data_IF_956311183894
#
_entry.id   IF_956311183894
#
_cell.length_a   1.000
_cell.length_b   1.000
_cell.length_c   1.000
_cell.angle_alpha   90.00
_cell.angle_beta   90.00
_cell.angle_gamma   90.00
#
_symmetry.space_group_name_H-M   'P 1'
#
loop_
_entity.id
_entity.type
_entity.pdbx_description
1 polymer ?
#
# COMPACT_ATOMS: atom_id res chain seq x y z
N UNK A 1 41.67 4.38 3.10
CA UNK A 1 41.28 4.86 4.39
C UNK A 1 42.05 6.03 5.24
N UNK A 2 41.37 7.25 4.77
CA UNK A 2 42.21 8.80 5.66
C UNK A 2 41.78 8.37 6.92
N UNK A 3 42.83 8.76 7.83
CA UNK A 3 42.04 8.86 9.25
C UNK A 3 42.18 10.47 9.54
N UNK A 4 41.16 10.96 10.02
CA UNK A 4 41.09 12.37 10.19
C UNK A 4 42.47 12.60 11.61
N UNK A 5 42.70 13.08 11.29
CA UNK A 5 44.13 13.58 12.65
C UNK A 5 43.48 14.42 12.66
N UNK A 6 43.35 14.17 14.25
CA UNK A 6 43.01 15.25 15.79
C UNK A 6 44.36 15.27 16.29
N UNK A 7 45.73 14.94 16.27
CA UNK A 7 46.74 14.30 16.78
C UNK A 7 47.17 15.67 18.12
N UNK A 8 46.90 16.95 17.79
CA UNK A 8 47.50 17.88 18.79
C UNK A 8 46.65 17.86 19.96
N UNK A 9 45.37 17.48 20.22
CA UNK A 9 44.64 17.77 21.52
C UNK A 9 43.77 16.57 21.93
N UNK A 10 44.07 15.31 21.82
CA UNK A 10 43.57 14.19 22.51
C UNK A 10 43.00 13.89 23.55
N UNK A 11 43.62 14.78 24.52
CA UNK A 11 43.70 14.45 25.94
C UNK A 11 42.15 15.74 26.00
N UNK A 12 42.15 16.65 25.53
CA UNK A 12 41.45 18.34 24.97
C UNK A 12 39.36 16.76 24.71
N UNK A 13 40.16 16.33 23.81
CA UNK A 13 38.84 15.48 23.22
C UNK A 13 38.54 14.50 24.42
N UNK A 14 39.50 13.93 24.90
CA UNK A 14 39.29 13.23 25.96
C UNK A 14 38.44 13.26 26.75
N UNK A 15 38.50 14.69 27.66
CA UNK A 15 38.03 15.18 28.81
C UNK A 15 36.77 16.02 28.23
N UNK A 16 36.46 16.14 27.18
CA UNK A 16 34.97 16.24 26.44
C UNK A 16 34.11 15.63 26.41
N UNK A 17 34.81 14.13 26.05
CA UNK A 17 33.64 12.74 26.01
C UNK A 17 33.40 12.25 27.55
N UNK A 18 33.75 13.28 28.38
CA UNK A 18 33.66 13.06 29.58
C UNK A 18 34.68 11.22 30.24
N UNK A 19 35.96 11.29 29.81
CA UNK A 19 36.79 10.24 30.26
C UNK A 19 37.17 10.53 32.04
N UNK A 20 37.18 8.94 32.38
CA UNK A 20 37.95 9.63 33.32
C UNK A 20 39.47 9.90 33.35
N UNK A 21 39.60 10.86 34.38
CA UNK A 21 40.99 11.54 34.47
C UNK A 21 42.17 11.00 34.93
N UNK A 22 42.00 10.14 35.77
CA UNK A 22 42.81 9.24 36.24
C UNK A 22 43.56 8.36 35.07
N UNK A 23 42.70 7.92 34.26
CA UNK A 23 42.80 6.97 32.65
C UNK A 23 43.60 7.87 31.63
N UNK A 24 42.82 9.05 31.68
CA UNK A 24 43.95 9.74 30.99
C UNK A 24 45.25 10.09 30.81
N UNK A 25 45.52 10.34 32.09
CA UNK A 25 46.88 10.99 32.68
C UNK A 25 47.60 9.36 32.60
N UNK A 26 46.87 8.01 32.59
CA UNK A 26 48.08 6.61 32.03
C UNK A 26 48.59 7.11 30.76
N UNK A 27 47.30 7.44 30.18
CA UNK A 27 47.63 7.02 28.49
C UNK A 27 48.54 7.92 28.36
N UNK A 28 48.33 9.76 28.95
CA UNK A 28 49.62 10.77 28.79
C UNK A 28 51.11 10.19 29.23
N UNK A 29 51.18 9.26 29.99
CA UNK A 29 52.37 8.72 30.47
C UNK A 29 53.53 7.88 30.15
N UNK A 30 52.24 7.47 28.80
CA UNK A 30 52.66 6.48 28.26
C UNK A 30 54.78 6.68 27.04
N UNK A 31 56.02 6.93 27.85
CA UNK A 31 57.07 7.45 27.31
C UNK A 31 57.09 6.53 26.12
N UNK A 32 57.67 7.30 24.50
CA UNK A 32 58.11 6.56 23.60
C UNK A 32 56.59 6.54 22.18
N UNK A 33 55.70 6.73 23.00
CA UNK A 33 54.12 7.09 22.21
C UNK A 33 54.14 7.96 21.24
N UNK A 34 53.54 8.42 19.84
CA UNK A 34 53.23 9.42 19.51
C UNK A 34 51.58 9.65 19.54
N UNK A 35 51.33 10.73 19.32
CA UNK A 35 50.46 11.58 19.78
C UNK A 35 49.32 10.85 18.99
N UNK A 36 49.11 10.27 17.72
CA UNK A 36 48.14 9.95 17.14
C UNK A 36 47.86 8.08 18.05
N UNK A 37 49.21 7.35 18.78
CA UNK A 37 49.00 6.48 19.19
C UNK A 37 48.02 6.49 20.74
N UNK A 38 48.54 7.70 21.11
CA UNK A 38 47.53 8.26 22.27
C UNK A 38 45.88 8.66 22.05
N UNK A 39 45.63 9.13 21.01
CA UNK A 39 44.43 9.31 20.53
C UNK A 39 43.63 8.21 20.38
N UNK A 40 44.42 6.45 19.76
CA UNK A 40 44.00 5.58 19.28
C UNK A 40 43.42 5.28 20.75
N UNK A 41 44.34 5.30 21.53
CA UNK A 41 44.03 4.24 22.68
C UNK A 41 43.17 5.19 23.96
N UNK A 42 42.76 6.35 23.71
CA UNK A 42 41.86 7.17 24.15
C UNK A 42 40.44 6.85 23.43
N UNK A 43 39.88 7.03 21.54
CA UNK A 43 39.46 6.20 21.33
C UNK A 43 38.95 4.90 21.60
N UNK A 44 39.89 4.09 22.33
CA UNK A 44 39.58 2.72 22.95
C UNK A 44 39.44 2.50 23.80
N UNK A 45 39.58 3.28 24.95
CA UNK A 45 39.50 3.42 26.35
C UNK A 45 37.89 3.95 25.93
N UNK A 46 37.41 5.14 25.49
CA UNK A 46 35.84 5.51 25.06
C UNK A 46 34.54 4.61 24.73
N UNK A 47 34.90 3.70 23.41
CA UNK A 47 34.25 3.22 23.18
C UNK A 47 34.01 1.41 24.08
N UNK A 48 35.05 1.42 25.15
CA UNK A 48 35.15 0.23 25.76
C UNK A 48 34.51 0.53 27.78
N UNK A 49 34.04 2.51 27.68
CA UNK A 49 33.74 2.70 28.97
C UNK A 49 32.45 3.34 28.57
N UNK A 50 32.08 3.53 27.26
CA UNK A 50 30.83 4.48 26.79
C UNK A 50 30.04 3.41 25.77
N UNK A 51 28.72 2.64 26.30
CA UNK A 51 27.96 1.51 25.61
C UNK A 51 26.75 2.55 24.58
N UNK A 52 26.86 3.59 24.79
CA UNK A 52 26.37 4.71 24.06
C UNK A 52 27.11 5.52 23.03
N UNK A 53 28.31 4.98 22.87
CA UNK A 53 29.44 5.39 22.11
C UNK A 53 28.58 5.77 20.54
N UNK A 54 28.95 7.01 20.13
CA UNK A 54 27.97 7.25 18.69
C UNK A 54 29.44 8.18 17.96
N UNK A 55 29.13 8.07 16.88
CA UNK A 55 29.54 8.77 15.61
C UNK A 55 28.98 10.75 15.75
N UNK A 56 28.19 10.49 16.23
CA UNK A 56 27.26 11.81 16.59
C UNK A 56 28.16 12.58 17.72
N UNK A 57 28.45 12.03 18.99
CA UNK A 57 28.89 12.40 20.47
C UNK A 57 30.71 13.14 19.84
N UNK A 58 31.16 12.13 19.06
CA UNK A 58 32.44 12.70 18.51
C UNK A 58 32.10 13.89 17.36
N UNK A 59 31.38 14.14 16.57
CA UNK A 59 30.80 15.18 15.72
C UNK A 59 30.89 16.33 16.34
N UNK A 60 29.95 16.18 17.97
CA UNK A 60 29.41 17.89 18.73
C UNK A 60 30.44 17.98 19.49
N UNK A 61 31.38 16.57 19.91
CA UNK A 61 32.76 17.38 20.56
C UNK A 61 33.39 17.73 19.58
N UNK A 62 33.73 17.86 18.90
CA UNK A 62 34.62 18.34 17.37
C UNK A 62 34.08 19.93 17.37
N UNK A 63 32.75 20.07 17.36
CA UNK A 63 32.35 21.18 17.08
C UNK A 63 32.06 21.91 18.09
N UNK A 64 32.75 21.74 19.86
CA UNK A 64 32.72 22.58 20.62
C UNK A 64 33.90 23.05 21.43
N UNK A 65 35.17 22.09 20.43
CA UNK A 65 36.27 23.04 20.84
C UNK A 65 36.66 24.04 20.62
N UNK A 66 37.25 25.02 21.62
CA UNK A 66 37.54 26.31 21.28
C UNK A 66 38.75 26.58 20.70
N UNK A 67 39.40 25.40 19.44
CA UNK A 67 40.51 26.12 18.53
C UNK A 67 39.98 25.71 17.37
N UNK A 68 40.12 26.94 16.63
CA UNK A 68 40.32 26.82 15.14
C UNK A 68 40.21 25.94 14.31
N UNK A 69 39.62 24.88 14.72
CA UNK A 69 39.62 23.73 13.37
C UNK A 69 37.86 23.43 13.38
N UNK A 70 37.07 24.32 13.17
CA UNK A 70 36.05 23.79 12.22
C UNK A 70 35.96 22.88 11.28
N UNK A 71 37.24 23.52 10.33
CA UNK A 71 37.75 22.66 9.14
C UNK A 71 37.66 20.82 9.72
N UNK A 72 38.36 20.64 10.69
CA UNK A 72 38.50 18.62 10.85
C UNK A 72 37.00 18.56 11.22
N UNK A 73 36.04 19.09 12.20
CA UNK A 73 34.77 18.64 12.17
C UNK A 73 33.93 18.72 10.76
N UNK A 74 34.34 19.71 10.12
CA UNK A 74 33.92 19.18 8.47
C UNK A 74 34.07 18.52 7.83
N UNK A 75 35.54 17.56 7.35
CA UNK A 75 36.34 17.12 7.32
C UNK A 75 35.26 15.54 7.43
N UNK A 76 35.53 15.64 9.11
CA UNK A 76 34.90 14.52 9.43
C UNK A 76 33.23 14.34 9.04
N UNK A 77 32.52 15.29 9.22
CA UNK A 77 30.94 15.75 8.76
C UNK A 77 31.12 15.16 7.32
N UNK A 78 32.09 15.55 6.36
CA UNK A 78 31.82 15.36 5.09
C UNK A 78 32.05 14.03 4.99
N UNK A 79 33.18 13.02 5.66
CA UNK A 79 33.33 11.68 5.60
C UNK A 79 32.58 11.14 6.12
N UNK A 80 31.51 11.39 7.19
CA UNK A 80 30.33 10.65 7.69
C UNK A 80 29.34 10.86 6.72
N UNK A 81 29.15 12.22 5.56
CA UNK A 81 27.98 11.98 4.40
C UNK A 81 28.82 11.15 3.45
N UNK A 82 29.96 11.02 3.72
CA UNK A 82 30.65 10.30 1.80
C UNK A 82 29.97 8.47 2.49
N UNK A 83 30.47 8.10 3.76
CA UNK A 83 30.32 6.97 4.39
C UNK A 83 28.63 7.00 4.19
N UNK A 84 28.02 7.34 4.67
CA UNK A 84 26.44 7.78 4.43
C UNK A 84 25.74 7.40 2.84
N UNK A 85 26.38 8.45 2.06
CA UNK A 85 26.08 7.83 0.75
C UNK A 85 26.43 6.75 0.06
N UNK A 86 27.56 6.33 0.65
CA UNK A 86 28.04 4.91 0.26
C UNK A 86 27.64 3.88 0.77
N UNK A 87 26.65 3.90 1.41
CA UNK A 87 25.94 2.87 2.43
C UNK A 87 24.40 3.03 2.43
N UNK A 88 24.14 3.82 2.36
CA UNK A 88 22.65 4.17 2.35
C UNK A 88 21.83 4.36 0.77
N UNK A 89 21.15 3.13 1.38
CA UNK A 89 20.13 2.71 -0.13
C UNK A 89 19.04 3.71 0.27
N UNK A 90 18.29 4.30 -0.87
CA UNK A 90 17.46 4.85 -0.68
C UNK A 90 16.07 3.71 -0.02
N UNK A 91 14.93 4.12 0.99
CA UNK A 91 13.64 3.53 1.04
C UNK A 91 13.05 2.86 -0.07
N UNK A 92 12.96 3.83 -1.31
CA UNK A 92 12.65 3.27 -2.36
C UNK A 92 12.93 2.09 -3.25
N UNK A 93 14.40 2.47 -3.67
CA UNK A 93 15.26 1.26 -3.56
C UNK A 93 15.60 -0.14 -3.24
N UNK A 94 15.41 -0.18 -1.57
CA UNK A 94 15.06 -1.34 -1.16
C UNK A 94 13.80 -1.65 -1.27
N UNK A 95 12.75 -1.00 -1.17
CA UNK A 95 11.26 -1.62 -2.00
C UNK A 95 11.63 -2.10 -3.01
N UNK A 96 11.98 -1.66 -4.02
CA UNK A 96 11.88 -2.11 -5.30
C UNK A 96 12.67 -3.56 -5.16
N UNK A 97 13.81 -3.80 -4.88
CA UNK A 97 14.84 -4.93 -4.27
C UNK A 97 14.20 -6.17 -3.85
N UNK A 98 13.11 -5.45 -3.06
CA UNK A 98 12.49 -6.28 -1.95
C UNK A 98 11.06 -7.14 -3.09
N UNK A 99 10.92 -6.66 -3.39
CA UNK A 99 9.74 -6.77 -4.72
C UNK A 99 9.85 -7.58 -5.79
N UNK A 100 11.15 -7.51 -6.38
CA UNK A 100 11.84 -8.09 -7.13
C UNK A 100 12.74 -9.19 -6.70
N UNK A 101 13.14 -9.60 -6.40
CA UNK A 101 13.54 -10.91 -5.57
C UNK A 101 12.49 -11.86 -5.64
N UNK A 102 11.50 -11.21 -4.75
CA UNK A 102 10.84 -12.10 -4.92
C UNK A 102 9.71 -12.46 -6.27
N UNK A 103 9.60 -11.69 -6.97
CA UNK A 103 8.69 -11.53 -8.22
C UNK A 103 8.62 -13.02 -8.86
N UNK A 104 9.73 -13.88 -9.30
CA UNK A 104 9.39 -14.98 -9.66
C UNK A 104 8.64 -16.13 -8.63
N UNK A 105 9.10 -16.01 -7.15
CA UNK A 105 8.31 -17.02 -6.43
C UNK A 105 6.76 -16.41 -6.30
N UNK A 106 6.59 -15.15 -6.22
CA UNK A 106 4.86 -14.91 -6.90
C UNK A 106 4.53 -15.04 -7.69
N UNK A 107 5.44 -15.30 -8.96
CA UNK A 107 4.74 -15.76 -10.32
C UNK A 107 4.25 -17.48 -10.54
N UNK A 108 5.25 -17.83 -9.53
CA UNK A 108 4.75 -19.89 -9.23
C UNK A 108 3.86 -19.76 -8.29
N UNK A 109 3.28 -18.94 -7.47
CA UNK A 109 2.50 -19.10 -6.24
C UNK A 109 1.23 -18.66 -6.59
N UNK A 110 0.79 -17.48 -7.16
CA UNK A 110 -0.12 -16.62 -7.98
C UNK A 110 -0.75 -17.41 -8.65
N UNK A 111 -1.93 -18.39 -7.97
CA UNK A 111 -2.80 -19.66 -9.20
C UNK A 111 -3.69 -18.80 -10.18
N UNK A 112 -4.83 -17.92 -9.13
CA UNK A 112 -5.95 -16.76 -9.96
C UNK A 112 -5.38 -15.56 -9.70
N UNK A 113 -4.71 -15.13 -11.10
CA UNK A 113 -4.60 -12.98 -11.33
C UNK A 113 -5.90 -12.54 -10.95
N UNK A 114 -6.81 -12.83 -11.80
CA UNK A 114 -8.03 -12.23 -11.67
C UNK A 114 -8.52 -11.88 -10.13
N UNK A 115 -8.47 -13.13 -9.06
CA UNK A 115 -8.70 -12.86 -7.83
C UNK A 115 -7.77 -12.12 -7.21
N UNK A 116 -6.37 -12.66 -7.21
CA UNK A 116 -5.28 -11.39 -6.23
C UNK A 116 -5.22 -10.04 -7.38
N UNK A 117 -6.07 -9.73 -8.06
CA UNK A 117 -6.01 -8.49 -8.92
C UNK A 117 -7.36 -7.35 -8.33
N UNK A 118 -8.37 -8.60 -8.53
CA UNK A 118 -9.87 -7.96 -7.44
C UNK A 118 -9.17 -7.53 -5.76
N UNK A 119 -8.23 -8.36 -5.68
CA UNK A 119 -8.07 -8.12 -3.86
C UNK A 119 -7.07 -6.52 -3.57
N UNK A 120 -6.06 -6.78 -4.88
CA UNK A 120 -5.28 -5.48 -4.74
C UNK A 120 -5.70 -4.43 -5.59
N UNK A 121 -6.68 -4.01 -5.74
CA UNK A 121 -7.22 -2.95 -6.86
C UNK A 121 -8.46 -2.31 -5.37
N UNK A 122 -8.31 -3.14 -4.19
CA UNK A 122 -9.30 -2.60 -3.02
C UNK A 122 -8.15 -1.81 -2.51
N UNK A 123 -7.07 -1.67 -2.15
CA UNK A 123 -5.78 -0.85 -1.98
C UNK A 123 -5.03 -0.12 -2.87
N UNK A 124 -5.66 -0.24 -3.63
CA UNK A 124 -4.87 0.57 -4.90
C UNK A 124 -3.54 0.43 -5.33
N UNK A 125 -3.62 -1.11 -5.34
CA UNK A 125 -1.65 -1.70 -5.48
C UNK A 125 -1.86 -1.77 -6.83
N UNK A 126 -2.87 -1.59 -8.29
CA UNK A 126 -3.13 -1.70 -8.82
C UNK A 126 -4.28 -0.86 -9.75
N UNK A 127 -4.11 -0.10 -11.26
CA UNK A 127 -5.23 0.51 -11.38
C UNK A 127 -6.04 -0.08 -12.16
N UNK A 128 -7.20 0.95 -12.61
CA UNK A 128 -8.59 0.06 -13.09
C UNK A 128 -8.35 -0.54 -14.51
N UNK A 129 -7.52 0.22 -14.94
CA UNK A 129 -7.19 -0.31 -16.87
C UNK A 129 -6.61 -2.15 -16.13
N UNK A 130 -5.75 -1.96 -15.32
CA UNK A 130 -5.25 -3.29 -15.35
C UNK A 130 -6.14 -4.65 -14.70
N UNK A 131 -7.05 -3.95 -13.70
CA UNK A 131 -8.47 -5.31 -13.54
C UNK A 131 -9.48 -5.32 -14.65
N UNK A 132 -9.32 -4.58 -15.73
CA UNK A 132 -10.59 -4.35 -16.43
C UNK A 132 -9.33 -5.77 -17.70
N UNK A 133 -8.41 -5.95 -17.69
CA UNK A 133 -7.78 -6.63 -18.36
C UNK A 133 -7.45 -8.06 -17.96
N UNK A 134 -7.67 -7.69 -16.60
CA UNK A 134 -7.44 -9.40 -15.93
C UNK A 134 -8.42 -9.82 -16.04
N UNK A 135 -9.91 -8.97 -16.12
CA UNK A 135 -11.29 -9.59 -15.87
C UNK A 135 -11.77 -9.36 -16.99
N UNK A 136 -11.22 -9.51 -18.34
CA UNK A 136 -11.85 -9.55 -19.86
C UNK A 136 -11.61 -11.15 -19.86
N UNK A 137 -12.71 -11.54 -20.22
CA UNK A 137 -13.04 -12.76 -20.68
C UNK A 137 -12.74 -13.13 -21.91
N UNK A 138 -11.80 -14.32 -22.54
CA UNK A 138 -11.28 -14.76 -22.97
C UNK A 138 -11.92 -15.34 -24.28
N UNK A 139 -12.01 -13.64 -25.30
CA UNK A 139 -12.42 -13.97 -26.65
C UNK A 139 -11.00 -14.17 -27.85
N UNK A 140 -9.90 -13.92 -27.06
CA UNK A 140 -8.00 -14.27 -27.72
C UNK A 140 -7.13 -14.60 -26.61
N UNK A 141 -7.33 -15.69 -26.21
CA UNK A 141 -6.10 -16.12 -25.33
C UNK A 141 -5.30 -15.57 -25.05
N UNK A 142 -5.18 -14.40 -23.77
CA UNK A 142 -3.80 -14.61 -23.02
C UNK A 142 -4.16 -15.68 -22.20
N UNK A 143 -2.95 -16.36 -22.38
CA UNK A 143 -2.48 -17.48 -21.45
C UNK A 143 -2.65 -16.36 -19.68
N UNK A 144 -3.23 -17.59 -18.76
CA UNK A 144 -2.93 -17.21 -17.46
C UNK A 144 -1.68 -16.57 -16.87
N UNK A 145 -0.33 -17.13 -17.91
CA UNK A 145 1.23 -16.61 -17.25
C UNK A 145 0.92 -15.14 -17.72
N UNK A 146 0.16 -14.99 -19.35
CA UNK A 146 0.51 -13.73 -19.70
C UNK A 146 -0.33 -12.30 -18.73
N UNK A 147 -1.10 -12.83 -18.00
CA UNK A 147 -2.04 -12.24 -16.94
C UNK A 147 -1.11 -12.02 -15.78
N UNK A 148 -0.56 -13.47 -15.39
CA UNK A 148 0.43 -13.15 -14.33
C UNK A 148 1.47 -12.27 -14.36
N UNK A 149 2.27 -11.98 -16.02
CA UNK A 149 2.92 -11.00 -16.04
C UNK A 149 2.73 -9.81 -16.04
N UNK A 150 1.13 -9.64 -16.85
CA UNK A 150 0.98 -8.46 -16.67
C UNK A 150 0.45 -7.52 -15.16
N UNK A 151 0.17 -8.57 -14.10
CA UNK A 151 -0.33 -7.99 -13.03
C UNK A 151 0.97 -7.87 -12.27
N UNK A 152 1.77 -8.57 -12.10
CA UNK A 152 3.73 -8.43 -11.80
C UNK A 152 3.94 -6.90 -12.16
N UNK A 153 4.45 -7.09 -13.79
CA UNK A 153 4.45 -5.59 -13.81
C UNK A 153 3.57 -4.38 -13.87
N UNK A 154 2.45 -4.57 -13.39
CA UNK A 154 1.98 -3.29 -12.70
C UNK A 154 1.97 -3.12 -11.23
N UNK A 155 2.74 -4.15 -10.52
CA UNK A 155 2.95 -3.93 -8.95
C UNK A 155 4.15 -3.65 -9.19
N UNK A 156 5.36 -3.96 -9.97
CA UNK A 156 6.38 -3.31 -9.74
C UNK A 156 6.41 -1.90 -10.15
N UNK A 157 5.74 -1.52 -11.46
CA UNK A 157 4.97 0.01 -11.10
C UNK A 157 4.39 0.58 -10.54
N UNK A 158 3.81 0.13 -9.74
CA UNK A 158 3.00 0.65 -8.42
C UNK A 158 3.91 0.78 -7.45
N UNK A 159 4.96 -0.06 -7.13
CA UNK A 159 5.98 0.15 -6.11
C UNK A 159 7.16 1.02 -6.48
N UNK A 160 7.30 1.32 -7.89
CA UNK A 160 8.31 2.50 -8.38
C UNK A 160 8.02 3.50 -8.52
N UNK A 161 6.56 4.23 -8.17
CA UNK A 161 6.03 5.60 -7.99
C UNK A 161 5.45 5.76 -6.95
N UNK A 162 5.48 4.73 -5.85
CA UNK A 162 5.12 4.78 -4.14
C UNK A 162 6.12 3.43 -3.49
N UNK A 163 6.84 4.16 -3.00
CA UNK A 163 7.41 2.52 -2.55
C UNK A 163 6.50 2.22 -1.14
N UNK A 164 5.71 2.93 -0.17
CA UNK A 164 5.05 2.22 0.71
C UNK A 164 3.91 1.38 0.21
N UNK A 165 3.40 1.14 -1.10
CA UNK A 165 2.61 0.48 -1.86
C UNK A 165 3.02 -1.10 -1.40
N UNK A 166 4.63 -1.15 -1.67
CA UNK A 166 4.96 -2.50 -0.94
C UNK A 166 4.30 -3.27 0.27
N UNK A 167 4.03 -2.14 1.18
CA UNK A 167 3.32 -2.69 2.29
C UNK A 167 1.98 -3.37 2.40
N UNK A 168 1.48 -2.45 1.50
CA UNK A 168 -0.44 -2.57 1.14
C UNK A 168 0.37 -3.96 0.47
N UNK A 169 0.45 -4.05 -0.70
CA UNK A 169 0.52 -5.50 -1.49
C UNK A 169 1.30 -6.67 -0.66
N UNK A 170 2.41 -6.56 0.06
CA UNK A 170 2.30 -7.85 1.34
C UNK A 170 1.27 -8.06 1.91
N UNK A 171 0.64 -7.02 2.62
CA UNK A 171 -0.28 -7.54 3.37
C UNK A 171 -1.66 -7.78 2.41
N UNK A 172 -2.48 -7.61 1.53
CA UNK A 172 -2.99 -8.45 0.68
C UNK A 172 -2.63 -10.05 0.45
N UNK A 173 -1.23 -10.18 -0.07
CA UNK A 173 -0.72 -11.28 -0.63
C UNK A 173 -0.17 -12.02 0.89
N UNK A 174 -0.42 -11.58 2.39
CA UNK A 174 -0.62 -12.85 3.23
C UNK A 174 -2.26 -13.16 3.63
N UNK A 175 -3.20 -12.47 2.94
CA UNK A 175 -4.11 -13.35 3.09
C UNK A 175 -4.77 -14.03 2.05
N UNK A 176 -3.65 -14.81 1.15
CA UNK A 176 -3.58 -15.37 -0.13
C UNK A 176 -2.76 -17.22 0.70
N UNK A 177 -3.82 -18.13 0.87
CA UNK A 177 -2.76 -19.02 1.42
C UNK A 177 -1.21 -19.87 0.72
N UNK A 178 -1.48 -19.32 -0.61
CA UNK A 178 -0.22 -19.71 -1.41
C UNK A 178 0.63 -18.75 -1.76
N UNK A 179 0.50 -17.72 -1.44
CA UNK A 179 1.75 -16.27 -1.47
C UNK A 179 2.00 -16.19 0.24
N UNK A 180 1.87 -16.74 0.70
CA UNK A 180 1.51 -15.91 2.65
C UNK A 180 2.36 -15.85 3.08
N UNK A 181 3.84 -17.11 2.74
CA UNK A 181 4.98 -17.08 3.60
C UNK A 181 5.89 -15.86 2.62
N UNK A 182 5.63 -15.85 1.13
CA UNK A 182 6.28 -14.71 0.50
C UNK A 182 6.05 -13.55 0.53
N UNK A 183 4.85 -13.28 0.91
CA UNK A 183 4.31 -11.93 1.35
C UNK A 183 5.12 -11.56 2.75
N UNK A 184 4.82 -12.65 3.73
CA UNK A 184 5.43 -12.11 5.01
C UNK A 184 7.05 -12.22 5.46
N UNK A 185 7.55 -12.75 4.40
CA UNK A 185 9.09 -12.68 3.95
C UNK A 185 9.45 -11.11 3.50
N UNK A 186 8.43 -10.90 2.61
CA UNK A 186 8.92 -9.37 2.01
C UNK A 186 8.07 -8.37 3.27
N UNK A 187 6.90 -8.84 3.81
CA UNK A 187 6.48 -7.46 5.20
C UNK A 187 7.43 -7.52 6.01
N UNK A 188 8.41 -8.48 6.61
CA UNK A 188 9.75 -8.61 7.31
C UNK A 188 10.94 -7.80 7.17
N UNK A 189 11.08 -8.12 5.55
CA UNK A 189 12.17 -7.13 4.97
C UNK A 189 11.96 -5.85 4.80
N UNK A 190 10.43 -5.38 4.42
CA UNK A 190 10.09 -3.91 4.36
C UNK A 190 10.38 -3.32 6.13
N UNK A 191 10.01 -4.24 6.86
CA UNK A 191 9.95 -3.59 8.35
C UNK A 191 11.72 -3.45 9.13
N UNK A 192 12.20 -4.28 8.16
CA UNK A 192 13.21 -4.14 8.60
C UNK A 192 14.74 -3.01 7.61
N UNK A 193 14.32 -2.86 6.36
CA UNK A 193 15.10 -2.33 5.73
C UNK A 193 14.62 -0.92 5.88
N UNK A 194 13.39 -0.70 5.54
CA UNK A 194 12.82 0.66 5.21
C UNK A 194 12.18 1.42 6.49
N UNK A 195 12.87 2.04 7.37
CA UNK A 195 12.49 3.11 8.49
C UNK A 195 10.96 3.23 8.09
N UNK A 196 10.42 2.94 9.38
CA UNK A 196 8.83 3.15 9.69
C UNK A 196 8.96 4.79 10.36
N UNK A 197 8.78 5.65 9.51
CA UNK A 197 8.61 6.85 9.94
C UNK A 197 8.32 7.21 11.73
N UNK A 198 9.14 7.50 12.44
CA UNK A 198 9.21 7.84 13.72
C UNK A 198 9.26 9.54 13.63
N UNK A 199 7.61 9.48 13.98
CA UNK A 199 6.84 10.89 14.43
C UNK A 199 8.05 12.25 14.12
N UNK A 200 8.41 12.25 12.40
CA UNK A 200 9.07 13.99 12.18
C UNK A 200 7.61 14.22 11.58
N UNK A 201 7.00 15.41 12.29
CA UNK A 201 5.98 16.69 12.04
C UNK A 201 7.07 16.90 10.84
N UNK A 202 7.29 16.74 9.32
CA UNK A 202 6.69 17.07 8.26
C UNK A 202 5.11 17.50 8.34
N UNK A 203 4.32 19.05 8.46
CA UNK A 203 3.29 19.04 8.18
C UNK A 203 3.52 18.98 6.97
N UNK A 204 2.82 17.83 6.38
CA UNK A 204 2.66 17.51 4.82
C UNK A 204 1.34 18.81 4.62
N UNK A 205 1.95 19.35 3.65
CA UNK A 205 0.73 20.17 2.91
C UNK A 205 -0.33 19.28 3.01
N UNK A 206 -1.80 19.63 3.85
CA UNK A 206 -2.75 18.77 3.77
C UNK A 206 -3.20 19.00 2.73
N UNK A 207 -3.14 17.13 2.43
CA UNK A 207 -4.11 17.31 0.58
C UNK A 207 -5.21 17.76 1.10
N UNK A 208 -5.44 18.96 0.26
CA UNK A 208 -6.34 19.75 -0.56
C UNK A 208 -6.93 18.30 -1.17
N UNK A 209 -7.79 17.72 -0.40
CA UNK A 209 -8.87 16.70 -0.94
C UNK A 209 -9.31 17.23 -2.17
N UNK A 210 -8.84 17.16 -3.08
CA UNK A 210 -9.31 17.10 -4.61
C UNK A 210 -10.61 16.57 -4.74
N UNK A 211 -11.35 17.10 -4.10
CA UNK A 211 -12.77 16.71 -4.15
C UNK A 211 -13.42 16.55 -5.92
N UNK A 212 -12.51 15.23 -6.17
CA UNK A 212 -13.21 15.21 -7.36
C UNK A 212 -14.36 14.89 -7.21
N UNK A 213 -15.11 14.92 -8.26
CA UNK A 213 -16.81 14.97 -8.51
C UNK A 213 -17.38 13.83 -8.00
N UNK A 214 -18.34 13.97 -7.37
CA UNK A 214 -19.18 12.81 -7.03
C UNK A 214 -19.38 11.68 -7.50
N UNK A 215 -18.76 11.11 -8.64
CA UNK A 215 -17.96 10.32 -9.45
C UNK A 215 -17.40 9.84 -8.78
N UNK A 216 -16.06 10.38 -8.78
CA UNK A 216 -14.98 10.01 -8.12
C UNK A 216 -14.77 9.20 -6.81
N UNK A 217 -15.74 9.96 -6.00
CA UNK A 217 -16.50 9.80 -4.20
C UNK A 217 -16.68 8.29 -4.70
N UNK A 218 -17.83 8.30 -5.09
CA UNK A 218 -18.45 7.20 -5.26
C UNK A 218 -17.75 5.52 -5.59
N UNK A 219 -16.79 5.84 -7.00
CA UNK A 219 -15.60 5.10 -7.21
C UNK A 219 -14.57 4.39 -6.40
N UNK A 220 -14.26 5.39 -5.31
CA UNK A 220 -13.46 5.12 -4.61
C UNK A 220 -14.11 4.05 -3.21
N UNK A 221 -15.56 4.76 -2.97
CA UNK A 221 -16.30 3.87 -2.16
C UNK A 221 -16.18 2.26 -2.51
N UNK A 222 -16.74 2.54 -3.73
CA UNK A 222 -17.22 0.83 -4.57
C UNK A 222 -15.49 0.20 -4.47
N UNK A 223 -14.38 1.07 -4.98
CA UNK A 223 -12.96 0.01 -4.81
C UNK A 223 -12.91 -0.28 -3.55
N UNK A 224 -12.82 0.71 -2.39
CA UNK A 224 -12.27 0.09 -1.14
C UNK A 224 -13.18 -1.20 -0.78
N UNK A 225 -14.31 -1.13 -1.16
CA UNK A 225 -15.46 -2.21 -0.69
C UNK A 225 -15.06 -3.42 -1.68
N UNK A 226 -14.15 -3.20 -2.90
CA UNK A 226 -14.45 -4.34 -4.24
C UNK A 226 -13.84 -5.48 -3.93
N UNK A 227 -12.85 -5.94 -3.15
CA UNK A 227 -12.44 -7.20 -2.41
C UNK A 227 -13.57 -8.08 -1.73
N UNK A 228 -14.40 -7.62 -0.48
CA UNK A 228 -15.28 -8.32 -0.41
C UNK A 228 -16.54 -8.78 -1.40
N UNK A 229 -16.88 -7.62 -2.50
CA UNK A 229 -18.07 -7.75 -2.98
C UNK A 229 -17.61 -8.94 -4.01
N UNK A 230 -16.12 -8.99 -4.21
CA UNK A 230 -15.34 -10.00 -5.36
C UNK A 230 -15.13 -11.68 -4.66
N UNK A 231 -15.84 -11.73 -3.69
CA UNK A 231 -15.80 -12.94 -2.52
C UNK A 231 -17.13 -13.41 -2.13
N UNK A 232 -18.27 -12.42 -1.84
CA UNK A 232 -19.22 -12.68 -1.09
C UNK A 232 -20.49 -12.67 -2.41
N UNK A 233 -20.44 -12.11 -3.21
CA UNK A 233 -21.95 -11.58 -4.06
C UNK A 233 -22.08 -13.11 -4.64
N UNK A 234 -23.14 -14.45 -4.45
CA UNK A 234 -22.90 -15.52 -4.78
C UNK A 234 -23.97 -15.98 -6.07
N UNK A 235 -25.22 -15.03 -6.29
CA UNK A 235 -25.93 -14.57 -7.01
C UNK A 235 -25.68 -13.92 -8.42
N UNK A 236 -24.36 -14.05 -8.92
CA UNK A 236 -24.52 -12.61 -9.53
C UNK A 236 -25.24 -12.55 -10.60
N UNK A 237 -25.94 -13.41 -11.09
CA UNK A 237 -26.88 -13.11 -12.18
C UNK A 237 -27.74 -12.46 -11.96
N UNK A 238 -28.55 -12.61 -10.50
CA UNK A 238 -29.85 -12.44 -10.20
C UNK A 238 -29.92 -11.02 -9.46
N UNK A 239 -28.11 -10.90 -9.19
CA UNK A 239 -27.85 -9.23 -8.69
C UNK A 239 -28.38 -8.30 -10.13
N UNK A 240 -27.46 -8.62 -10.97
CA UNK A 240 -27.81 -8.16 -12.40
C UNK A 240 -29.19 -7.98 -13.19
N UNK A 241 -30.05 -9.18 -12.87
CA UNK A 241 -31.24 -8.91 -13.32
C UNK A 241 -31.96 -7.92 -12.13
N UNK A 242 -31.66 -7.28 -10.95
CA UNK A 242 -32.24 -6.33 -10.64
C UNK A 242 -31.43 -5.20 -10.61
N UNK A 243 -30.52 -4.68 -11.15
CA UNK A 243 -30.39 -3.91 -11.90
C UNK A 243 -30.06 -3.10 -12.76
N UNK A 244 -30.82 -4.06 -13.68
CA UNK A 244 -31.03 -4.34 -15.18
C UNK A 244 -31.87 -2.83 -15.52
N UNK A 245 -32.08 -2.19 -16.79
CA UNK A 245 -32.41 -0.84 -17.32
C UNK A 245 -32.14 0.43 -16.35
N UNK A 246 -31.52 0.51 -15.03
CA UNK A 246 -30.98 1.36 -14.50
C UNK A 246 -29.46 1.49 -14.20
N UNK A 247 -29.13 1.00 -14.23
CA UNK A 247 -27.77 0.74 -13.22
C UNK A 247 -26.49 -0.31 -14.56
N UNK A 248 -27.67 -0.94 -15.08
CA UNK A 248 -27.03 -1.78 -16.43
C UNK A 248 -27.89 -1.64 -17.57
N UNK A 249 -26.97 -2.28 -18.99
CA UNK A 249 -27.29 -1.82 -19.52
C UNK A 249 -27.80 -3.85 -20.33
N UNK A 250 -28.48 -4.03 -21.35
CA UNK A 250 -28.65 -5.18 -21.59
C UNK A 250 -27.28 -5.81 -22.19
N UNK A 251 -26.41 -5.16 -22.68
CA UNK A 251 -24.98 -6.25 -23.31
C UNK A 251 -24.44 -5.97 -21.89
N UNK A 252 -24.69 -5.73 -20.98
CA UNK A 252 -23.86 -5.66 -19.53
C UNK A 252 -24.64 -7.33 -18.87
N UNK A 253 -26.00 -7.20 -18.95
CA UNK A 253 -26.55 -8.23 -18.50
C UNK A 253 -26.43 -9.36 -19.07
N UNK A 254 -26.63 -9.40 -20.49
CA UNK A 254 -26.10 -10.49 -21.88
C UNK A 254 -24.61 -10.73 -21.04
N UNK A 255 -23.69 -9.79 -21.05
CA UNK A 255 -22.35 -10.37 -20.37
C UNK A 255 -22.19 -11.46 -19.39
N UNK A 256 -23.02 -10.79 -18.32
CA UNK A 256 -23.02 -12.01 -17.05
C UNK A 256 -23.48 -12.59 -17.27
N UNK A 257 -24.60 -12.91 -17.75
CA UNK A 257 -25.36 -14.54 -18.35
C UNK A 257 -24.13 -15.23 -19.05
N UNK A 258 -23.72 -14.48 -19.91
CA UNK A 258 -22.99 -15.51 -21.27
C UNK A 258 -21.81 -16.33 -20.01
N UNK A 259 -21.55 -16.03 -19.02
CA UNK A 259 -19.97 -16.37 -18.26
C UNK A 259 -19.98 -18.10 -18.54
N UNK A 260 -20.20 -18.77 -18.98
CA UNK A 260 -20.19 -20.32 -18.48
C UNK A 260 -20.74 -21.08 -17.72
N UNK A 261 -21.41 -20.50 -17.17
CA UNK A 261 -22.14 -21.04 -15.62
C UNK A 261 -21.45 -20.61 -14.66
N UNK A 262 -19.44 -19.44 -14.85
CA UNK A 262 -18.87 -19.68 -13.44
C UNK A 262 -19.41 -18.76 -13.30
N UNK A 263 -19.70 -18.74 -11.95
CA UNK A 263 -20.05 -17.65 -10.48
C UNK A 263 -18.79 -17.18 -10.72
N UNK A 264 -17.58 -17.10 -10.81
CA UNK A 264 -16.57 -16.12 -10.43
C UNK A 264 -16.46 -15.33 -11.62
N UNK A 265 -16.51 -15.69 -12.81
CA UNK A 265 -16.78 -14.42 -14.12
C UNK A 265 -18.25 -13.88 -14.29
N UNK A 266 -18.80 -14.43 -14.02
CA UNK A 266 -20.44 -13.96 -13.82
C UNK A 266 -20.41 -12.45 -12.83
N UNK A 267 -19.56 -13.08 -11.91
CA UNK A 267 -19.33 -12.07 -11.04
C UNK A 267 -18.51 -10.98 -11.05
N UNK A 268 -17.30 -11.27 -11.38
CA UNK A 268 -16.62 -10.15 -12.43
C UNK A 268 -16.67 -9.43 -13.38
N UNK A 269 -17.47 -9.88 -14.17
CA UNK A 269 -18.11 -9.13 -15.14
C UNK A 269 -19.35 -8.30 -14.77
N UNK A 270 -20.63 -8.43 -13.59
CA UNK A 270 -21.47 -7.90 -12.94
C UNK A 270 -20.24 -6.46 -12.41
N UNK A 271 -18.85 -7.17 -11.78
CA UNK A 271 -18.99 -5.99 -10.95
C UNK A 271 -17.84 -5.26 -11.58
N UNK A 272 -17.31 -5.09 -12.80
CA UNK A 272 -16.73 -4.53 -14.07
C UNK A 272 -18.41 -3.66 -14.37
N UNK A 273 -19.48 -4.17 -14.65
CA UNK A 273 -19.89 -3.31 -15.29
C UNK A 273 -20.67 -1.83 -14.08
N UNK A 274 -21.13 -2.13 -13.05
CA UNK A 274 -21.10 -1.44 -11.58
C UNK A 274 -19.76 -0.69 -11.66
N UNK A 275 -18.68 -0.72 -12.06
CA UNK A 275 -17.68 0.63 -11.79
C UNK A 275 -18.02 1.47 -12.73
N UNK A 276 -18.25 0.30 -14.35
CA UNK A 276 -18.48 1.72 -15.19
C UNK A 276 -19.73 2.71 -14.89
N UNK A 277 -21.05 1.62 -14.40
CA UNK A 277 -22.15 2.96 -14.01
C UNK A 277 -21.83 3.31 -13.00
N UNK A 278 -20.74 3.01 -11.93
CA UNK A 278 -21.03 4.00 -11.09
C UNK A 278 -20.08 5.13 -11.17
N UNK A 279 -18.82 5.35 -12.20
CA UNK A 279 -18.18 5.84 -12.70
C UNK A 279 -18.89 6.98 -13.72
N UNK A 280 -20.09 6.70 -14.27
CA UNK A 280 -20.85 7.80 -15.26
C UNK A 280 -21.84 8.64 -14.30
N UNK A 281 -22.34 7.78 -13.24
CA UNK A 281 -23.34 8.19 -12.53
C UNK A 281 -23.09 7.90 -10.90
N UNK A 282 -22.40 8.85 -10.24
CA UNK A 282 -22.77 8.47 -8.51
C UNK A 282 -23.76 7.98 -8.03
N UNK A 283 -24.86 7.91 -8.29
CA UNK A 283 -26.14 7.42 -7.88
C UNK A 283 -25.95 5.90 -7.88
N UNK A 284 -25.93 5.52 -8.99
CA UNK A 284 -25.79 4.17 -9.58
C UNK A 284 -25.00 3.43 -8.36
N UNK A 285 -24.69 3.56 -7.31
CA UNK A 285 -23.66 3.24 -6.34
C UNK A 285 -24.75 3.06 -5.09
N UNK A 286 -25.66 3.90 -4.69
CA UNK A 286 -26.85 3.88 -3.92
C UNK A 286 -27.94 2.45 -4.63
N UNK A 287 -28.11 2.48 -5.68
CA UNK A 287 -29.22 1.69 -6.50
C UNK A 287 -28.15 -0.37 -6.50
N UNK A 288 -26.91 0.38 -6.28
CA UNK A 288 -26.19 -1.23 -6.19
C UNK A 288 -26.40 -1.71 -4.93
N UNK A 289 -26.09 -0.36 -4.15
CA UNK A 289 -26.40 -1.11 -2.39
C UNK A 289 -27.09 -1.37 -1.79
N UNK A 290 -28.73 -0.29 -2.61
CA UNK A 290 -29.83 -1.59 -2.09
C UNK A 290 -30.44 -2.69 -2.51
N UNK A 291 -29.74 -3.00 -3.92
CA UNK A 291 -29.77 -4.50 -4.49
C UNK A 291 -28.90 -5.58 -3.72
N UNK A 292 -27.55 -4.97 -3.29
CA UNK A 292 -27.16 -5.91 -2.36
C UNK A 292 -27.31 -6.25 -0.70
N UNK A 293 -28.10 -5.46 -0.38
CA UNK A 293 -29.48 -5.34 0.84
C UNK A 293 -30.54 -6.03 1.01
N UNK A 294 -30.32 -6.52 -0.33
CA UNK A 294 -31.71 -8.02 -0.35
C UNK A 294 -31.11 -9.54 -0.51
N UNK A 295 -29.79 -9.64 -0.57
CA UNK A 295 -29.58 -10.72 -0.29
C UNK A 295 -28.64 -10.77 0.99
N UNK A 296 -28.83 -11.86 1.60
CA UNK A 296 -28.71 -12.04 3.30
C UNK A 296 -26.68 -12.38 3.07
N UNK A 297 -26.38 -12.91 2.57
CA UNK A 297 -24.63 -12.58 2.12
C UNK A 297 -23.89 -11.70 1.89
N UNK A 298 -24.96 -10.55 1.26
CA UNK A 298 -24.03 -9.44 0.76
C UNK A 298 -24.44 -7.64 2.14
N UNK A 299 -25.67 -8.59 2.48
CA UNK A 299 -26.60 -7.50 3.08
C UNK A 299 -25.72 -6.18 3.65
N UNK A 300 -24.66 -6.93 4.95
CA UNK A 300 -23.92 -6.48 5.84
C UNK A 300 -22.53 -5.69 5.29
N UNK A 301 -22.48 -5.73 3.66
CA UNK A 301 -21.54 -5.11 2.49
C UNK A 301 -22.53 -3.77 2.06
N UNK A 302 -23.64 -4.63 1.83
CA UNK A 302 -24.04 -2.91 1.32
C UNK A 302 -24.41 -2.19 2.43
N UNK A 303 -24.82 -2.43 3.58
CA UNK A 303 -25.28 -1.43 5.10
C UNK A 303 -23.60 -0.42 5.18
N UNK A 304 -22.58 -0.92 5.04
CA UNK A 304 -20.90 -1.08 5.30
C UNK A 304 -20.74 0.36 4.25
N UNK A 305 -21.47 -0.21 2.76
CA UNK A 305 -20.86 0.63 1.45
C UNK A 305 -22.01 2.03 2.05
N UNK A 306 -23.79 1.84 2.39
CA UNK A 306 -24.64 2.50 2.18
C UNK A 306 -24.11 3.88 3.15
N UNK A 307 -23.35 3.51 4.68
CA UNK A 307 -23.03 4.62 5.48
C UNK A 307 -22.45 4.96 4.58
N UNK A 308 -20.90 4.63 4.29
CA UNK A 308 -19.71 5.44 3.57
C UNK A 308 -20.76 6.78 2.67
N UNK A 309 -21.66 6.26 1.61
CA UNK A 309 -22.07 6.56 0.69
C UNK A 309 -22.92 7.77 1.49
N UNK A 310 -23.37 7.70 2.56
CA UNK A 310 -23.97 8.70 3.06
C UNK A 310 -23.41 9.97 3.80
N UNK A 311 -22.36 9.41 4.62
CA UNK A 311 -21.55 10.16 4.98
C UNK A 311 -20.69 11.18 3.68
N UNK A 312 -20.71 10.63 2.83
CA UNK A 312 -20.03 11.51 1.93
C UNK A 312 -20.91 12.32 0.90
N UNK A 313 -22.29 11.97 0.54
CA UNK A 313 -22.97 12.42 -0.35
C UNK A 313 -23.99 13.11 0.55
N UNK A 314 -23.82 13.11 2.06
CA UNK A 314 -24.70 14.23 2.38
C UNK A 314 -26.72 14.28 2.64
N UNK A 315 -27.04 13.03 2.41
CA UNK A 315 -28.60 13.16 1.90
C UNK A 315 -29.37 13.67 3.48
N UNK A 316 -29.82 14.40 3.02
CA UNK A 316 -30.86 14.87 4.05
C UNK A 316 -31.98 14.09 4.00
N UNK A 317 -33.00 13.90 4.90
CA UNK A 317 -33.97 12.71 4.58
C UNK A 317 -35.51 12.46 4.18
N UNK A 318 -34.93 12.61 2.64
CA UNK A 318 -35.84 12.67 1.85
C UNK A 318 -36.00 11.85 0.72
N UNK A 319 -34.98 10.98 -0.08
CA UNK A 319 -34.67 10.58 -0.83
C UNK A 319 -34.85 9.08 -0.92
N UNK A 320 -34.17 8.14 0.43
CA UNK A 320 -34.37 7.07 0.23
C UNK A 320 -35.36 6.35 0.68
N UNK A 321 -36.95 6.69 0.49
CA UNK A 321 -37.98 5.98 0.77
C UNK A 321 -38.15 6.05 -0.82
N UNK A 322 -37.79 7.33 -1.77
CA UNK A 322 -37.86 6.82 -2.99
C UNK A 322 -37.16 5.44 -3.88
N UNK A 323 -36.10 5.25 -3.40
CA UNK A 323 -35.49 4.42 -4.34
C UNK A 323 -35.89 3.19 -3.79
N UNK A 324 -36.19 2.58 -2.75
CA UNK A 324 -36.25 1.63 -2.00
C UNK A 324 -38.34 1.37 -2.20
N UNK A 325 -39.06 1.88 -2.44
CA UNK A 325 -40.09 2.53 -3.31
C UNK A 325 -39.96 1.90 -4.58
N UNK A 326 -39.61 2.30 -5.45
CA UNK A 326 -38.98 2.12 -6.76
C UNK A 326 -38.86 0.74 -7.33
N UNK A 327 -37.69 0.63 -6.58
CA UNK A 327 -37.27 -0.76 -6.79
C UNK A 327 -38.22 -2.03 -6.58
N UNK A 328 -38.47 -1.51 -5.49
CA UNK A 328 -40.17 -2.60 -4.71
C UNK A 328 -41.39 -2.71 -5.51
N UNK A 329 -41.81 -1.35 -6.04
CA UNK A 329 -42.74 -1.60 -7.68
C UNK A 329 -42.12 -2.02 -8.77
N UNK A 330 -41.29 -1.85 -9.09
CA UNK A 330 -40.47 -2.99 -10.42
C UNK A 330 -40.51 -4.12 -10.30
N UNK A 331 -40.36 -4.52 -9.19
CA UNK A 331 -40.45 -6.32 -8.78
C UNK A 331 -41.73 -6.78 -8.63
N UNK A 332 -42.56 -6.06 -8.27
CA UNK A 332 -44.62 -6.11 -8.16
C UNK A 332 -44.18 -6.50 -9.68
N UNK A 333 -44.26 -5.80 -10.33
CA UNK A 333 -44.45 -5.58 -11.95
C UNK A 333 -43.98 -6.56 -12.55
N UNK A 334 -42.70 -6.94 -12.54
CA UNK A 334 -41.83 -8.06 -12.98
C UNK A 334 -42.23 -9.11 -12.46
N UNK A 335 -42.88 -9.44 -11.43
CA UNK A 335 -43.72 -10.79 -11.24
C UNK A 335 -45.08 -10.54 -11.39
N UNK A 336 -45.33 -9.39 -12.21
CA UNK A 336 -46.75 -9.38 -12.42
C UNK A 336 -47.10 -10.02 -14.12
N UNK A 337 -46.12 -9.84 -14.35
CA UNK A 337 -45.86 -9.86 -16.28
C UNK A 337 -45.43 -11.56 -16.32
N UNK A 338 -44.94 -11.82 -15.65
CA UNK A 338 -44.41 -13.47 -15.71
C UNK A 338 -45.39 -14.16 -15.48
N UNK A 339 -46.41 -13.53 -14.59
CA UNK A 339 -47.33 -14.46 -14.15
C UNK A 339 -48.57 -14.47 -15.04
N UNK A 340 -48.72 -13.76 -16.07
CA UNK A 340 -49.55 -12.98 -16.96
C UNK A 340 -49.19 -14.08 -18.71
N UNK A 341 -48.41 -14.61 -18.73
CA UNK A 341 -47.92 -15.31 -20.41
C UNK A 341 -48.13 -16.90 -19.57
N UNK A 342 -48.71 -17.14 -18.77
CA UNK A 342 -49.68 -19.14 -18.17
C UNK A 342 -50.78 -18.90 -18.72
N UNK A 343 -51.68 -17.61 -19.49
CA UNK A 343 -52.94 -18.38 -20.01
C UNK A 343 -53.31 -17.34 -20.85
N UNK A 344 -52.85 -18.02 -22.28
CA UNK A 344 -52.99 -17.70 -23.42
C UNK A 344 -52.55 -18.89 -24.28
N UNK A 345 -53.81 -19.88 -24.57
CA UNK A 345 -53.38 -20.74 -25.78
C UNK A 345 -52.40 -21.93 -25.54
#
# INVERSE_FOLDING_TARGET
MEHVDVSTDWYIVGTMLDLDQKSLKNIERQTGHTDTHKMIEMFNLWLTTTPTASRRQILETLKKSVVGENTLADEYEKHLKEIHRATYTPPFCEAVSILQRNIQSLNEALVSPVQVSQLLYCKQCISEATLDKMEEIDKKTRSWDDKKTTLLTALQETVSSDYKKLKDIATVLSGIEEAKEIANGMMSEYESKIPQEGVCTVVQPQEVVDLGGNESCASNILRNNYSALSQSITEPVRVAEWLHEEVLSDEALSCVMSTRGSVLHSRAALLKAVRGAVRSNYKHLELFVTVLRKFSETAHIGDTIFEEYRKHFHMYYDDVEESEIYLTNKARQKSMSTSSESIIE
#
